data_IF_805766727798
#
_entry.id   IF_805766727798
#
_cell.length_a   1.000
_cell.length_b   1.000
_cell.length_c   1.000
_cell.angle_alpha   90.00
_cell.angle_beta   90.00
_cell.angle_gamma   90.00
#
_symmetry.space_group_name_H-M   'P 1'
#
loop_
_entity.id
_entity.type
_entity.pdbx_description
1 polymer ?
#
# COMPACT_ATOMS: atom_id res chain seq x y z
N UNK A 1 15.07 -41.76 14.58
CA UNK A 1 14.54 -40.70 14.86
C UNK A 1 13.43 -40.17 13.67
N UNK A 2 12.88 -40.85 12.64
CA UNK A 2 11.51 -40.43 11.66
C UNK A 2 11.07 -39.15 12.10
N UNK A 3 11.13 -37.64 11.94
CA UNK A 3 10.05 -36.86 12.16
C UNK A 3 9.22 -37.40 11.01
N UNK A 4 7.89 -37.47 11.11
CA UNK A 4 6.74 -37.66 10.17
C UNK A 4 6.13 -36.13 10.07
N UNK A 5 6.55 -35.58 9.14
CA UNK A 5 6.25 -33.97 8.48
C UNK A 5 4.79 -34.29 7.74
N UNK A 6 4.24 -35.46 7.59
CA UNK A 6 3.29 -35.75 6.79
C UNK A 6 1.74 -35.00 7.67
N UNK A 7 1.41 -34.75 8.69
CA UNK A 7 0.58 -34.21 9.86
C UNK A 7 0.92 -32.85 9.71
N UNK A 8 2.06 -32.11 9.55
CA UNK A 8 1.79 -30.37 9.58
C UNK A 8 1.91 -29.44 8.54
N UNK A 9 0.88 -30.50 7.60
CA UNK A 9 0.45 -29.59 6.23
C UNK A 9 -1.09 -29.49 6.83
N UNK A 10 -1.17 -28.20 7.23
CA UNK A 10 -2.60 -27.12 6.83
C UNK A 10 -2.81 -27.04 5.10
N UNK A 11 -3.37 -27.27 5.04
CA UNK A 11 -3.81 -27.75 3.46
C UNK A 11 -4.15 -25.62 3.22
N UNK A 12 -3.48 -25.61 2.18
CA UNK A 12 -3.14 -23.59 1.91
C UNK A 12 -4.46 -23.16 1.86
N UNK A 13 -5.82 -23.76 1.53
CA UNK A 13 -7.03 -23.69 1.97
C UNK A 13 -7.51 -22.73 3.10
N UNK A 14 -7.08 -23.42 4.22
CA UNK A 14 -6.80 -22.80 5.47
C UNK A 14 -5.69 -22.28 6.20
N UNK A 15 -4.80 -21.28 5.13
CA UNK A 15 -3.94 -20.60 5.58
C UNK A 15 -5.04 -18.97 5.57
N UNK A 16 -5.43 -18.28 6.72
CA UNK A 16 -5.54 -17.42 6.52
C UNK A 16 -5.38 -16.03 5.82
N UNK A 17 -5.97 -15.71 4.53
CA UNK A 17 -5.60 -14.38 4.12
C UNK A 17 -4.50 -13.70 3.46
N UNK A 18 -5.39 -12.81 4.86
CA UNK A 18 -5.30 -11.97 5.71
C UNK A 18 -4.93 -11.15 6.74
N UNK A 19 -3.94 -10.17 7.37
CA UNK A 19 -3.75 -10.52 9.10
C UNK A 19 -4.27 -8.45 8.69
N UNK A 20 -3.87 -8.16 10.30
CA UNK A 20 -3.73 -6.88 10.62
C UNK A 20 -2.98 -6.91 11.99
N UNK A 21 -1.76 -5.90 12.30
CA UNK A 21 -0.69 -6.38 12.79
C UNK A 21 -0.74 -4.95 13.60
N UNK A 22 -1.28 -5.24 14.60
CA UNK A 22 -1.05 -3.70 15.30
C UNK A 22 0.17 -3.92 16.85
N UNK A 23 1.23 -5.14 16.56
CA UNK A 23 2.58 -5.23 17.57
C UNK A 23 3.39 -4.08 17.83
N UNK A 24 3.98 -4.13 18.73
CA UNK A 24 5.39 -3.51 19.27
C UNK A 24 4.98 -1.82 19.06
N UNK A 25 6.19 -1.06 19.62
CA UNK A 25 6.26 -0.24 19.65
C UNK A 25 6.41 0.96 18.03
N UNK A 26 5.90 1.49 17.88
CA UNK A 26 6.13 2.53 16.51
C UNK A 26 7.68 3.10 16.83
N UNK A 27 8.23 2.97 15.53
CA UNK A 27 9.40 3.74 15.59
C UNK A 27 9.30 5.29 14.99
N UNK A 28 10.02 6.03 15.57
CA UNK A 28 9.68 7.34 15.54
C UNK A 28 10.30 7.76 13.31
N UNK A 29 9.24 8.39 12.73
CA UNK A 29 8.91 8.66 11.13
C UNK A 29 9.62 9.57 11.13
N UNK A 30 10.29 9.34 9.97
CA UNK A 30 11.21 10.36 9.40
C UNK A 30 10.46 11.68 9.06
N UNK A 31 9.16 11.93 9.33
CA UNK A 31 8.53 13.49 8.99
C UNK A 31 7.42 13.38 10.44
N UNK A 32 7.37 14.69 10.63
CA UNK A 32 6.17 14.81 11.29
C UNK A 32 4.97 13.93 10.47
N UNK A 33 3.85 14.23 11.73
CA UNK A 33 2.12 13.58 11.41
C UNK A 33 1.85 14.71 10.15
N UNK A 34 2.01 15.53 10.99
CA UNK A 34 1.60 16.96 9.84
C UNK A 34 2.09 17.19 8.55
N UNK A 35 3.47 16.64 8.10
CA UNK A 35 3.85 16.38 7.21
C UNK A 35 3.60 15.36 6.26
N UNK A 36 2.86 14.14 6.79
CA UNK A 36 2.09 13.02 6.46
C UNK A 36 0.98 13.36 5.80
N UNK A 37 0.22 13.73 6.81
CA UNK A 37 -1.46 14.77 6.64
C UNK A 37 -1.35 15.58 5.67
N UNK A 38 -0.39 16.72 5.14
CA UNK A 38 0.04 17.39 3.93
C UNK A 38 0.12 16.65 2.75
N UNK A 39 1.09 15.75 2.85
CA UNK A 39 1.41 14.80 1.30
C UNK A 39 0.15 14.21 1.14
N UNK A 40 -0.63 13.35 1.96
CA UNK A 40 -1.73 12.61 1.78
C UNK A 40 -3.14 13.88 0.86
N UNK A 41 -3.01 14.65 2.19
CA UNK A 41 -4.12 15.91 1.60
C UNK A 41 -4.17 16.06 0.07
N UNK A 42 -2.67 16.72 -0.19
CA UNK A 42 -2.57 16.94 -1.59
C UNK A 42 -2.61 15.92 -3.12
N UNK A 43 -2.29 14.18 -2.06
CA UNK A 43 -3.22 12.99 -3.06
C UNK A 43 -4.45 13.06 -3.21
N UNK A 44 -5.07 13.40 -1.95
CA UNK A 44 -6.50 14.02 -1.83
C UNK A 44 -7.40 14.99 -2.56
N UNK A 45 -6.72 16.16 -2.91
CA UNK A 45 -7.10 16.79 -3.98
C UNK A 45 -7.22 16.33 -5.52
N UNK A 46 -6.00 15.37 -5.96
CA UNK A 46 -5.87 15.05 -6.85
C UNK A 46 -7.30 14.27 -7.10
N UNK A 47 -7.30 12.91 -6.44
CA UNK A 47 -8.22 11.99 -6.20
C UNK A 47 -9.64 12.82 -6.31
N UNK A 48 -10.03 14.19 -5.45
CA UNK A 48 -11.06 14.91 -6.11
C UNK A 48 -11.27 15.62 -7.41
N UNK A 49 -9.97 16.11 -7.61
CA UNK A 49 -9.87 16.70 -9.45
C UNK A 49 -10.05 15.34 -10.07
N UNK A 50 -9.64 14.20 -9.90
CA UNK A 50 -10.22 13.15 -10.72
C UNK A 50 -11.43 12.63 -10.81
N UNK A 51 -11.93 12.88 -9.92
CA UNK A 51 -13.17 12.07 -9.35
C UNK A 51 -12.31 10.42 -8.69
N UNK A 52 -11.72 9.94 -8.07
CA UNK A 52 -11.49 9.16 -7.65
C UNK A 52 -11.78 8.71 -6.46
N UNK A 53 -11.95 7.19 -6.48
CA UNK A 53 -12.54 6.53 -5.23
C UNK A 53 -11.47 6.09 -4.31
N UNK A 54 -10.53 5.66 -4.41
CA UNK A 54 -9.32 5.47 -3.86
C UNK A 54 -7.86 5.63 -4.68
N UNK A 55 -6.71 5.69 -4.53
CA UNK A 55 -4.99 5.01 -5.23
C UNK A 55 -4.67 4.28 -4.49
N UNK A 56 -4.00 3.69 -5.53
CA UNK A 56 -3.30 2.41 -5.61
C UNK A 56 -1.77 2.72 -6.18
N UNK A 57 -1.05 2.97 -4.54
CA UNK A 57 0.80 3.28 -5.00
C UNK A 57 1.31 2.18 -5.05
N UNK A 58 2.38 1.71 -6.21
CA UNK A 58 3.15 0.45 -6.48
C UNK A 58 4.46 0.65 -6.07
N UNK A 59 4.88 2.11 -6.76
CA UNK A 59 6.12 2.40 -6.52
C UNK A 59 6.79 2.33 -5.27
N UNK A 60 8.32 1.90 -4.91
CA UNK A 60 8.81 2.34 -4.04
C UNK A 60 8.87 3.39 -3.60
N UNK A 61 9.26 4.55 -4.48
CA UNK A 61 9.34 5.74 -3.70
C UNK A 61 8.07 6.72 -3.58
N UNK A 62 6.79 6.56 -3.95
CA UNK A 62 5.67 6.68 -3.63
C UNK A 62 5.18 6.22 -2.01
N UNK A 63 5.65 4.90 -2.09
CA UNK A 63 4.76 4.12 -0.63
C UNK A 63 5.83 4.92 -0.09
N UNK A 64 7.08 4.92 -0.27
CA UNK A 64 8.01 5.70 1.26
C UNK A 64 7.88 7.53 1.44
N UNK A 65 7.39 7.84 0.14
CA UNK A 65 7.05 9.16 0.42
C UNK A 65 5.35 9.68 1.24
N UNK A 66 4.16 8.80 1.30
CA UNK A 66 3.61 8.69 1.71
C UNK A 66 2.96 7.93 2.75
N UNK A 67 3.92 7.16 3.02
CA UNK A 67 3.84 6.70 4.33
C UNK A 67 4.78 5.50 5.53
N UNK A 68 6.60 6.53 4.98
CA UNK A 68 7.01 6.54 5.52
C UNK A 68 7.85 4.97 4.87
N UNK A 69 7.22 3.89 4.56
CA UNK A 69 7.52 2.51 4.34
C UNK A 69 8.50 2.40 4.04
N UNK A 70 9.59 1.81 4.13
CA UNK A 70 10.64 1.05 4.21
C UNK A 70 10.67 -0.26 3.40
N UNK A 71 10.77 -0.61 2.15
CA UNK A 71 10.60 -2.24 2.17
C UNK A 71 11.80 -2.62 1.42
N UNK A 72 12.00 -4.07 1.49
CA UNK A 72 13.16 -4.37 0.21
C UNK A 72 12.76 -5.29 -0.50
N UNK A 73 12.81 -5.05 -1.96
CA UNK A 73 12.37 -5.67 -3.10
C UNK A 73 12.65 -6.87 -3.27
N UNK A 74 12.32 -8.17 -2.71
CA UNK A 74 12.32 -9.15 -3.03
C UNK A 74 11.19 -9.67 -3.63
N UNK A 75 10.45 -9.69 -4.93
CA UNK A 75 9.82 -10.07 -5.47
C UNK A 75 8.51 -10.34 -5.20
N UNK A 76 8.11 -9.96 -3.98
CA UNK A 76 6.88 -9.20 -3.05
C UNK A 76 6.33 -8.16 -4.15
N UNK A 77 4.96 -8.08 -4.21
CA UNK A 77 4.03 -7.50 -4.56
C UNK A 77 3.93 -5.97 -3.04
N UNK A 78 3.76 -4.59 -3.07
CA UNK A 78 3.69 -3.92 -2.38
C UNK A 78 2.81 -2.83 -3.14
N UNK A 79 1.77 -1.78 -1.75
CA UNK A 79 0.64 -0.86 -2.43
C UNK A 79 0.79 -0.05 -1.17
N UNK A 80 0.50 1.08 -1.52
CA UNK A 80 -0.21 2.27 -0.23
C UNK A 80 -1.63 2.17 -0.97
N UNK A 81 -2.45 2.27 -0.53
CA UNK A 81 -4.16 2.16 -0.71
C UNK A 81 -4.36 3.81 0.07
N UNK A 82 -4.44 4.99 -0.57
CA UNK A 82 -4.75 6.03 -0.36
C UNK A 82 -6.36 6.09 -0.30
N UNK A 83 -7.16 6.65 0.75
CA UNK A 83 -8.84 6.70 0.16
C UNK A 83 -8.77 7.91 0.91
N UNK A 84 -10.37 8.63 0.68
CA UNK A 84 -10.72 10.21 1.22
C UNK A 84 -10.26 10.56 2.23
N UNK A 85 -10.19 9.55 3.49
CA UNK A 85 -10.27 9.52 5.39
C UNK A 85 -8.87 8.92 5.60
N UNK A 86 -8.04 7.99 5.21
CA UNK A 86 -7.13 7.41 5.20
C UNK A 86 -5.69 6.78 4.82
N UNK A 87 -5.11 6.42 5.02
CA UNK A 87 -4.15 5.63 4.42
C UNK A 87 -3.64 3.52 4.89
N UNK A 88 -3.52 2.68 3.58
CA UNK A 88 -3.27 1.35 4.06
C UNK A 88 -2.61 0.71 3.84
N UNK A 89 -0.82 0.71 4.10
CA UNK A 89 -0.03 -0.24 3.81
C UNK A 89 -0.47 -1.91 2.94
N UNK A 90 -0.59 -2.16 2.15
CA UNK A 90 -0.55 -3.72 1.58
C UNK A 90 0.47 -4.20 1.72
N UNK A 91 1.01 -5.19 2.49
CA UNK A 91 2.19 -5.57 2.99
C UNK A 91 2.58 -7.22 2.53
N UNK A 92 3.23 -7.92 2.46
CA UNK A 92 3.69 -9.25 2.01
C UNK A 92 4.26 -9.64 3.48
N UNK A 93 3.61 -11.00 4.21
CA UNK A 93 3.73 -11.76 5.81
C UNK A 93 4.92 -11.64 5.96
N UNK A 94 6.42 -11.74 4.99
CA UNK A 94 7.96 -11.68 5.06
C UNK A 94 7.99 -10.32 6.24
N UNK A 95 7.60 -9.39 5.84
CA UNK A 95 7.61 -8.13 6.69
C UNK A 95 6.36 -7.83 8.11
N UNK A 96 5.93 -9.34 8.52
CA UNK A 96 5.00 -9.03 9.42
C UNK A 96 5.45 -8.14 10.49
N UNK A 97 4.70 -7.13 11.19
CA UNK A 97 4.59 -6.19 12.22
C UNK A 97 5.66 -5.22 11.92
N UNK A 98 6.55 -5.05 10.59
CA UNK A 98 7.27 -4.13 10.15
C UNK A 98 6.04 -2.58 9.61
N UNK A 99 4.97 -2.83 8.63
CA UNK A 99 4.47 -2.11 8.27
C UNK A 99 3.92 -1.09 9.60
N UNK A 100 3.24 -1.70 10.72
CA UNK A 100 2.81 -0.87 11.70
C UNK A 100 3.40 -0.38 12.21
N UNK A 101 5.19 -0.81 12.83
CA UNK A 101 5.66 -0.21 13.84
C UNK A 101 6.53 0.68 12.84
N UNK A 102 6.66 1.51 11.61
CA UNK A 102 7.51 1.95 10.72
C UNK A 102 7.01 2.85 9.56
N UNK A 103 5.36 2.58 9.40
CA UNK A 103 4.88 3.42 8.32
C UNK A 103 3.53 4.55 9.55
N UNK A 104 3.35 5.63 8.86
CA UNK A 104 2.20 6.17 9.24
C UNK A 104 0.98 5.42 8.26
N UNK A 105 -0.06 5.58 8.65
CA UNK A 105 -1.51 4.75 8.58
C UNK A 105 -1.53 3.31 9.20
N UNK A 106 -2.48 2.63 8.54
CA UNK A 106 -2.73 1.59 8.80
C UNK A 106 -1.99 0.33 7.91
N UNK A 107 -2.37 -0.77 8.06
CA UNK A 107 -2.06 -2.22 7.58
C UNK A 107 -2.77 -3.19 7.09
N UNK A 108 -2.49 -4.03 6.03
CA UNK A 108 -2.98 -5.02 5.54
C UNK A 108 -2.23 -6.04 5.30
N UNK A 109 -1.42 -7.02 5.72
CA UNK A 109 -0.24 -8.28 5.52
C UNK A 109 -0.96 -9.34 4.90
N UNK A 110 -0.62 -9.78 3.94
CA UNK A 110 -0.96 -10.73 3.31
C UNK A 110 -0.55 -12.19 3.29
N UNK A 111 -0.69 -13.57 3.50
CA UNK A 111 -0.15 -14.11 3.80
C UNK A 111 0.58 -15.10 2.81
N UNK A 112 0.21 -15.78 1.55
CA UNK A 112 0.23 -16.46 0.25
C UNK A 112 0.05 -15.65 -0.62
N UNK A 113 1.14 -15.04 -1.04
CA UNK A 113 1.12 -14.38 -2.68
C UNK A 113 1.48 -15.05 -3.96
N UNK A 114 0.79 -16.54 -4.13
CA UNK A 114 0.24 -17.44 -4.80
C UNK A 114 -1.02 -17.41 -5.05
N UNK A 115 -1.61 -17.44 -3.95
CA UNK A 115 -3.44 -16.99 -4.14
C UNK A 115 -3.82 -15.92 -4.43
N UNK A 116 -2.53 -15.01 -4.89
CA UNK A 116 -3.00 -13.16 -5.37
C UNK A 116 -3.51 -12.61 -3.76
N UNK A 117 -3.21 -13.23 -3.05
CA UNK A 117 -3.79 -12.45 -1.59
C UNK A 117 -3.29 -10.77 -1.43
N UNK A 118 -2.24 -10.76 -2.11
CA UNK A 118 -1.73 -9.30 -2.50
C UNK A 118 -3.01 -8.48 -2.78
N UNK A 119 -3.92 -8.86 -3.88
CA UNK A 119 -5.32 -7.92 -4.56
C UNK A 119 -6.28 -8.02 -3.74
N UNK A 120 -6.14 -8.92 -3.11
CA UNK A 120 -7.30 -9.23 -1.69
C UNK A 120 -7.11 -8.20 -0.43
N UNK A 121 -5.99 -8.25 -0.47
CA UNK A 121 -5.47 -7.23 0.83
C UNK A 121 -6.01 -5.29 0.04
N UNK A 122 -5.66 -5.27 -1.43
CA UNK A 122 -6.66 -3.99 -1.90
C UNK A 122 -7.52 -4.03 -1.73
N UNK A 123 -8.64 -5.12 -2.29
CA UNK A 123 -10.17 -5.34 -1.85
C UNK A 123 -10.28 -4.98 -0.11
N UNK A 124 -9.98 -5.45 0.38
CA UNK A 124 -10.55 -5.93 1.72
C UNK A 124 -10.11 -4.06 2.25
N UNK A 125 -9.28 -3.72 2.15
CA UNK A 125 -8.62 -1.79 2.12
C UNK A 125 -9.67 -1.51 2.01
N UNK A 126 -9.79 -1.31 0.65
CA UNK A 126 -11.56 -0.57 0.08
C UNK A 126 -12.99 -0.92 0.87
N UNK A 127 -13.17 -2.22 1.04
CA UNK A 127 -14.57 -2.60 1.62
C UNK A 127 -14.46 -2.73 3.15
N UNK A 128 -13.36 -2.63 3.75
CA UNK A 128 -13.44 -2.50 5.26
C UNK A 128 -13.94 -0.55 5.74
N UNK A 129 -13.70 -0.16 4.57
CA UNK A 129 -14.10 1.76 4.56
C UNK A 129 -15.32 1.59 3.95
N UNK A 130 -16.48 1.04 3.52
CA UNK A 130 -17.54 1.05 2.43
C UNK A 130 -17.24 1.36 1.17
N UNK A 131 -15.94 1.49 0.51
CA UNK A 131 -15.37 2.10 -0.79
C UNK A 131 -15.89 1.04 -1.64
N UNK A 132 -16.97 1.27 -2.44
CA UNK A 132 -16.90 0.59 -3.66
C UNK A 132 -16.16 1.56 -5.17
N UNK A 133 -15.15 0.62 -5.47
CA UNK A 133 -14.05 1.13 -6.48
C UNK A 133 -15.16 0.87 -7.75
N UNK A 134 -14.76 2.08 -8.21
CA UNK A 134 -15.54 2.55 -9.78
C UNK A 134 -14.29 3.10 -10.44
N UNK A 135 -13.53 4.12 -10.08
CA UNK A 135 -12.24 5.00 -10.34
C UNK A 135 -11.07 4.87 -9.71
N UNK A 136 -10.36 3.74 -10.03
CA UNK A 136 -9.11 3.82 -8.78
C UNK A 136 -7.74 5.02 -9.78
N UNK A 137 -6.49 5.41 -9.37
CA UNK A 137 -5.93 5.82 -9.11
C UNK A 137 -4.39 4.89 -9.29
N UNK A 138 -3.55 4.43 -10.54
CA UNK A 138 -2.54 4.03 -9.91
C UNK A 138 -1.32 4.58 -10.85
N UNK A 139 -0.18 3.93 -10.79
CA UNK A 139 0.85 5.17 -11.08
C UNK A 139 1.13 4.11 -12.81
N UNK A 140 0.84 4.07 -13.93
CA UNK A 140 0.99 3.71 -15.38
C UNK A 140 2.07 3.73 -15.65
N UNK A 141 2.89 4.59 -15.09
CA UNK A 141 4.58 4.91 -15.62
C UNK A 141 5.78 3.36 -14.44
N UNK A 142 5.46 2.96 -13.85
CA UNK A 142 5.63 2.07 -12.91
C UNK A 142 5.10 0.98 -12.48
N UNK A 143 4.03 0.79 -12.83
CA UNK A 143 2.91 -0.27 -12.93
C UNK A 143 3.05 -1.34 -13.82
N UNK A 144 3.65 -2.60 -13.28
CA UNK A 144 4.20 -3.89 -14.42
C UNK A 144 2.78 -4.26 -15.13
N UNK A 145 2.83 -4.25 -16.50
CA UNK A 145 1.52 -4.89 -17.27
C UNK A 145 0.77 -5.95 -16.60
N UNK A 146 1.42 -6.88 -16.05
CA UNK A 146 0.85 -8.10 -15.21
C UNK A 146 0.22 -7.47 -13.88
N UNK A 147 0.92 -6.40 -13.34
CA UNK A 147 0.02 -6.45 -12.14
C UNK A 147 -1.23 -5.26 -12.78
N UNK A 148 -0.94 -4.46 -13.13
CA UNK A 148 -2.26 -4.32 -13.67
C UNK A 148 -3.44 -4.54 -14.20
N UNK A 149 -2.94 -5.75 -15.16
CA UNK A 149 -3.93 -6.43 -15.48
C UNK A 149 -4.80 -6.87 -14.09
N UNK A 150 -3.87 -8.09 -13.45
CA UNK A 150 -4.42 -8.54 -12.23
C UNK A 150 -4.86 -7.77 -11.36
N UNK A 151 -4.68 -6.22 -11.51
CA UNK A 151 -5.68 -5.62 -10.27
C UNK A 151 -7.16 -5.04 -11.09
N UNK A 152 -7.02 -4.79 -13.10
CA UNK A 152 -8.22 -4.86 -13.50
C UNK A 152 -8.93 -6.35 -13.34
N UNK A 153 -8.51 -7.04 -12.88
CA UNK A 153 -9.14 -8.42 -12.80
C UNK A 153 -9.81 -8.53 -11.47
N UNK A 154 -8.84 -7.72 -10.41
CA UNK A 154 -9.51 -7.46 -8.52
C UNK A 154 -10.67 -6.38 -9.12
N UNK A 155 -10.88 -5.89 -9.94
CA UNK A 155 -11.50 -4.79 -9.79
C UNK A 155 -12.56 -4.32 -10.99
N UNK A 156 -13.21 -5.49 -12.18
CA UNK A 156 -13.67 -5.37 -13.17
C UNK A 156 -14.45 -4.22 -13.43
N UNK A 157 -15.10 -3.80 -12.59
CA UNK A 157 -15.69 -2.64 -12.94
C UNK A 157 -15.64 -1.37 -12.83
N UNK A 158 -13.89 -1.87 -12.27
CA UNK A 158 -13.37 -0.16 -11.81
C UNK A 158 -12.77 0.50 -13.18
N UNK A 159 -12.70 1.68 -13.26
CA UNK A 159 -11.38 2.54 -14.63
C UNK A 159 -10.56 2.45 -13.85
N UNK A 160 -9.16 2.36 -14.11
CA UNK A 160 -7.99 2.50 -13.83
C UNK A 160 -7.28 3.62 -14.25
N UNK A 161 -6.94 4.86 -13.54
CA UNK A 161 -6.78 6.36 -13.90
C UNK A 161 -5.27 6.64 -13.51
N UNK A 162 -4.74 6.85 -14.29
CA UNK A 162 -3.02 7.25 -13.99
C UNK A 162 -3.22 8.72 -13.41
N UNK A 163 -2.47 8.40 -12.29
CA UNK A 163 -1.64 9.71 -11.18
C UNK A 163 -0.11 9.89 -10.96
N UNK A 164 0.64 9.09 -11.97
CA UNK A 164 1.98 9.11 -11.94
C UNK A 164 2.24 10.74 -11.71
N UNK A 165 2.24 11.59 -12.86
CA UNK A 165 2.78 12.66 -12.96
C UNK A 165 2.21 13.86 -12.42
N UNK A 166 0.33 13.47 -11.30
CA UNK A 166 0.13 14.23 -10.60
C UNK A 166 1.02 13.66 -9.26
N UNK A 167 1.05 13.03 -8.96
CA UNK A 167 2.21 12.37 -7.97
C UNK A 167 3.56 13.05 -7.94
N UNK A 168 3.98 12.97 -9.05
CA UNK A 168 5.48 12.98 -8.92
C UNK A 168 5.81 15.15 -9.16
N UNK A 169 4.46 15.83 -9.53
CA UNK A 169 4.57 16.68 -9.18
C UNK A 169 4.81 17.48 -7.75
N UNK A 170 3.78 16.70 -6.76
CA UNK A 170 3.48 16.74 -5.79
C UNK A 170 5.33 16.73 -4.96
N UNK A 171 5.73 15.59 -4.93
CA UNK A 171 7.01 15.51 -4.78
C UNK A 171 8.15 16.47 -5.64
N UNK A 172 8.08 16.71 -6.71
CA UNK A 172 9.17 18.13 -6.57
C UNK A 172 9.21 19.14 -5.82
N UNK A 173 7.91 20.00 -5.32
CA UNK A 173 7.90 20.71 -4.65
C UNK A 173 7.84 20.46 -3.00
N UNK A 174 9.21 20.52 -2.53
CA UNK A 174 10.36 20.55 -1.26
C UNK A 174 9.06 21.10 -0.16
N UNK A 175 8.65 20.27 0.85
CA UNK A 175 8.20 21.16 2.16
C UNK A 175 9.66 21.54 2.98
N UNK A 176 9.43 22.44 4.41
CA UNK A 176 10.19 22.99 5.24
C UNK A 176 10.95 21.81 5.78
N UNK A 177 10.73 20.78 6.12
CA UNK A 177 10.65 19.19 6.47
C UNK A 177 12.02 18.57 5.57
N UNK A 178 11.15 18.64 4.30
CA UNK A 178 12.10 18.16 3.21
C UNK A 178 13.55 18.46 3.10
N UNK A 179 13.02 19.98 2.99
CA UNK A 179 14.43 21.01 2.78
C UNK A 179 15.43 20.53 4.06
N UNK A 180 15.25 20.85 5.29
CA UNK A 180 16.20 20.23 6.45
C UNK A 180 17.02 19.04 6.27
N UNK A 181 15.84 17.61 5.45
CA UNK A 181 16.65 16.09 5.53
C UNK A 181 17.56 16.51 4.38
N UNK A 182 17.29 16.81 3.32
CA UNK A 182 17.94 16.90 2.21
C UNK A 182 19.61 17.99 2.39
N UNK A 183 19.44 18.54 3.34
CA UNK A 183 20.56 19.79 3.92
C UNK A 183 21.63 18.87 5.14
N UNK A 184 21.10 17.49 5.43
CA UNK A 184 21.93 16.78 6.08
C UNK A 184 22.74 15.54 5.14
#
# INVERSE_FOLDING_TARGET
MTIDISSAATSVSELERLKTLHNGTKSPLTFSDAEFERRLGGLRQIMAEKGLDAVVLTSYHNIKYYSDYLFTYFGRSYALVVTPDDSVSVTANIDAGMPWRTSYGDNIVYTDWRRDNFYFGIQEALNRRGIKATRLGVEDDTLPVLLRDKLQAAFPDAALLDVSQAAMRQRMIKSAEEIVVIKH
#
